data_IF_291855556050
#
_entry.id   IF_291855556050
#
_cell.length_a   1.000
_cell.length_b   1.000
_cell.length_c   1.000
_cell.angle_alpha   90.00
_cell.angle_beta   90.00
_cell.angle_gamma   90.00
#
_symmetry.space_group_name_H-M   'P 1'
#
loop_
_entity.id
_entity.type
_entity.pdbx_description
1 polymer ?
#
# COMPACT_ATOMS: atom_id res chain seq x y z
N UNK A 1 44.96 22.91 -66.35
CA UNK A 1 45.60 23.50 -65.30
C UNK A 1 45.94 22.82 -64.09
N UNK A 2 47.27 21.67 -64.06
CA UNK A 2 47.84 20.79 -63.24
C UNK A 2 47.87 21.78 -62.02
N UNK A 3 47.58 21.16 -60.97
CA UNK A 3 48.39 21.49 -59.27
C UNK A 3 48.66 20.38 -59.17
N UNK A 4 50.26 19.73 -58.34
CA UNK A 4 51.17 19.80 -57.84
C UNK A 4 50.58 19.73 -56.43
N UNK A 5 50.43 18.64 -55.79
CA UNK A 5 50.90 18.20 -54.22
C UNK A 5 52.26 18.18 -53.78
N UNK A 6 53.00 18.61 -53.44
CA UNK A 6 54.35 18.32 -53.19
C UNK A 6 54.00 17.64 -51.80
N UNK A 7 54.38 15.99 -52.05
CA UNK A 7 54.45 15.54 -50.28
C UNK A 7 56.18 16.01 -49.53
N UNK A 8 55.74 16.44 -48.73
CA UNK A 8 57.25 16.70 -47.70
C UNK A 8 57.50 15.35 -47.11
N UNK A 9 58.36 14.79 -47.16
CA UNK A 9 58.65 13.65 -46.49
C UNK A 9 59.51 14.38 -44.94
N UNK A 10 58.60 14.11 -44.01
CA UNK A 10 59.17 14.64 -42.39
C UNK A 10 60.10 12.90 -42.00
N UNK A 11 61.29 13.72 -42.29
CA UNK A 11 62.51 12.98 -41.70
C UNK A 11 62.61 12.91 -40.13
N UNK A 12 62.25 11.38 -39.37
CA UNK A 12 62.30 12.09 -37.87
C UNK A 12 64.00 11.82 -37.54
N UNK A 13 64.57 12.12 -36.78
CA UNK A 13 65.74 11.79 -36.57
C UNK A 13 65.53 10.80 -35.07
N UNK A 14 66.45 10.05 -35.26
CA UNK A 14 66.55 8.36 -34.53
C UNK A 14 66.56 8.99 -32.91
N UNK A 15 66.85 9.85 -32.46
CA UNK A 15 66.84 10.34 -31.56
C UNK A 15 65.31 10.81 -30.52
N UNK A 16 64.92 11.12 -31.62
CA UNK A 16 63.40 11.50 -30.73
C UNK A 16 62.75 10.62 -31.02
N UNK A 17 62.73 9.42 -31.31
CA UNK A 17 62.09 8.24 -31.12
C UNK A 17 62.44 7.29 -29.98
N UNK A 18 63.89 7.28 -29.37
CA UNK A 18 64.08 6.41 -28.27
C UNK A 18 63.70 7.50 -27.13
N UNK A 19 63.59 8.42 -27.15
CA UNK A 19 63.27 9.34 -26.33
C UNK A 19 61.60 9.07 -26.25
N UNK A 20 60.83 9.35 -27.06
CA UNK A 20 59.20 8.53 -27.08
C UNK A 20 58.73 7.15 -26.30
N UNK A 21 60.00 6.10 -26.68
CA UNK A 21 59.73 4.67 -25.73
C UNK A 21 59.94 4.63 -24.82
N UNK A 22 60.95 5.47 -24.44
CA UNK A 22 61.35 6.16 -22.96
C UNK A 22 60.52 6.55 -22.19
N UNK A 23 59.14 7.36 -22.61
CA UNK A 23 58.09 8.15 -22.16
C UNK A 23 56.75 7.35 -22.06
N UNK A 24 56.78 6.00 -22.89
CA UNK A 24 55.88 5.19 -23.24
C UNK A 24 55.86 4.07 -22.44
N UNK A 25 57.02 3.88 -22.35
CA UNK A 25 57.48 2.89 -21.28
C UNK A 25 57.49 2.93 -19.87
N UNK A 26 57.81 4.54 -19.59
CA UNK A 26 57.22 4.84 -18.10
C UNK A 26 55.64 5.00 -17.59
N UNK A 27 55.02 5.68 -18.78
CA UNK A 27 53.61 5.61 -18.23
C UNK A 27 52.97 4.17 -18.22
N UNK A 28 53.33 3.35 -18.82
CA UNK A 28 52.76 1.58 -18.59
C UNK A 28 53.41 0.93 -17.30
N UNK A 29 54.57 1.83 -16.65
CA UNK A 29 54.40 1.31 -15.17
C UNK A 29 53.86 2.02 -14.18
N UNK A 30 53.49 3.24 -14.32
CA UNK A 30 52.44 3.94 -13.76
C UNK A 30 51.26 3.33 -13.40
N UNK A 31 50.57 2.30 -14.29
CA UNK A 31 49.38 1.96 -14.53
C UNK A 31 49.43 0.12 -13.67
N UNK A 32 50.17 0.10 -13.05
CA UNK A 32 50.34 -1.33 -12.19
C UNK A 32 49.47 -0.72 -10.62
N UNK A 33 48.50 -0.42 -11.10
CA UNK A 33 47.66 -0.23 -9.71
C UNK A 33 48.25 -1.55 -8.66
N UNK A 34 48.33 -1.54 -7.68
CA UNK A 34 48.07 -2.64 -6.61
C UNK A 34 46.57 -2.66 -6.57
N UNK A 35 45.91 -4.01 -7.04
CA UNK A 35 45.00 -4.93 -6.75
C UNK A 35 45.37 -5.24 -5.71
N UNK A 36 44.93 -4.45 -4.55
CA UNK A 36 45.03 -4.96 -3.24
C UNK A 36 43.70 -5.93 -3.02
N UNK A 37 43.63 -7.63 -3.68
CA UNK A 37 42.88 -8.51 -3.24
C UNK A 37 42.87 -8.09 -1.91
N UNK A 38 41.40 -7.48 -0.98
CA UNK A 38 41.17 -7.71 0.37
C UNK A 38 40.54 -9.43 0.85
N UNK A 39 41.80 -10.30 0.27
CA UNK A 39 41.31 -11.92 0.87
C UNK A 39 41.71 -11.51 2.64
N UNK A 40 40.79 -11.39 3.34
CA UNK A 40 41.00 -10.84 4.85
C UNK A 40 39.21 -10.07 5.13
N UNK A 41 38.27 -10.20 4.51
CA UNK A 41 37.18 -9.87 5.13
C UNK A 41 36.27 -10.87 6.22
N UNK A 42 36.53 -11.65 6.87
CA UNK A 42 35.56 -12.40 7.74
C UNK A 42 34.25 -11.92 6.49
N UNK A 43 33.90 -13.29 5.49
CA UNK A 43 32.50 -12.83 5.54
C UNK A 43 32.19 -13.24 6.47
N UNK A 44 31.11 -11.85 6.79
CA UNK A 44 29.95 -11.67 8.03
C UNK A 44 29.25 -12.59 6.89
N UNK A 45 28.84 -13.98 7.59
CA UNK A 45 27.76 -14.28 7.30
C UNK A 45 26.58 -13.73 7.72
N UNK A 46 25.98 -13.28 6.03
CA UNK A 46 24.80 -12.51 6.27
C UNK A 46 24.07 -13.37 7.46
N UNK A 47 23.71 -12.94 8.80
CA UNK A 47 22.28 -13.10 9.22
C UNK A 47 21.28 -13.60 8.72
N UNK A 48 20.43 -15.25 8.62
CA UNK A 48 19.78 -15.79 7.64
C UNK A 48 18.23 -14.86 7.92
N UNK A 49 17.93 -14.50 9.14
CA UNK A 49 16.83 -13.75 9.60
C UNK A 49 16.71 -12.31 9.16
N UNK A 50 18.04 -11.68 8.96
CA UNK A 50 18.06 -10.32 8.41
C UNK A 50 17.78 -10.44 7.33
N UNK A 51 18.31 -11.47 6.59
CA UNK A 51 18.39 -11.58 5.16
C UNK A 51 16.91 -12.09 4.97
N UNK A 52 16.11 -12.93 5.39
CA UNK A 52 14.70 -13.10 5.13
C UNK A 52 13.77 -11.74 5.04
N UNK A 53 14.16 -11.13 6.59
CA UNK A 53 13.18 -9.90 6.60
C UNK A 53 13.76 -8.84 5.49
N UNK A 54 14.85 -8.52 4.89
CA UNK A 54 15.39 -7.71 3.88
C UNK A 54 14.32 -8.39 2.54
N UNK A 55 14.46 -9.60 2.09
CA UNK A 55 13.72 -9.69 0.75
C UNK A 55 12.26 -9.71 1.09
N UNK A 56 11.96 -10.12 2.05
CA UNK A 56 10.51 -9.81 2.13
C UNK A 56 9.65 -8.49 2.58
N UNK A 57 10.70 -7.80 3.14
CA UNK A 57 10.75 -5.88 2.97
C UNK A 57 10.69 -5.26 1.49
N UNK A 58 11.92 -5.94 0.52
CA UNK A 58 11.85 -5.31 -0.64
C UNK A 58 10.38 -6.64 -1.78
N UNK A 59 10.12 -7.50 -1.20
CA UNK A 59 8.69 -8.31 -1.82
C UNK A 59 7.49 -7.30 -1.69
N UNK A 60 7.42 -6.17 -0.13
CA UNK A 60 6.19 -5.76 -0.09
C UNK A 60 6.45 -4.52 -0.94
N UNK A 61 7.61 -4.14 -1.01
CA UNK A 61 7.47 -2.56 -2.04
C UNK A 61 7.68 -3.39 -3.34
N UNK A 62 7.72 -4.40 -3.82
CA UNK A 62 7.32 -4.65 -5.21
C UNK A 62 5.77 -4.79 -5.04
N UNK A 63 5.03 -5.30 -3.96
CA UNK A 63 3.43 -5.57 -3.91
C UNK A 63 2.90 -4.44 -4.35
N UNK A 64 3.55 -3.41 -3.80
CA UNK A 64 3.09 -2.02 -3.48
C UNK A 64 2.56 -1.27 -4.92
N UNK A 65 3.45 -2.44 -5.71
CA UNK A 65 3.98 -1.23 -7.01
C UNK A 65 2.99 -2.15 -8.62
N UNK A 66 2.63 -3.31 -7.97
CA UNK A 66 2.48 -4.60 -8.82
C UNK A 66 2.72 -5.35 -9.62
N UNK A 67 4.06 -4.92 -9.35
CA UNK A 67 5.24 -5.88 -9.68
C UNK A 67 5.37 -7.42 -8.99
N UNK A 68 4.37 -8.44 -9.38
CA UNK A 68 4.04 -9.41 -8.73
C UNK A 68 5.23 -10.56 -9.34
N UNK A 69 5.80 -10.40 -9.89
CA UNK A 69 6.67 -11.72 -10.61
C UNK A 69 8.65 -11.17 -9.64
N UNK A 70 8.66 -9.95 -9.35
CA UNK A 70 9.68 -9.71 -8.48
C UNK A 70 9.51 -9.55 -6.79
N UNK A 71 8.50 -9.73 -6.85
CA UNK A 71 7.85 -10.03 -5.55
C UNK A 71 7.68 -11.57 -5.16
N UNK A 72 7.49 -12.03 -6.14
CA UNK A 72 7.63 -13.49 -6.48
C UNK A 72 8.78 -14.18 -5.55
N UNK A 73 9.95 -13.25 -6.77
CA UNK A 73 10.64 -14.27 -6.44
C UNK A 73 11.66 -13.51 -5.60
N UNK A 74 11.65 -12.62 -4.84
CA UNK A 74 12.13 -12.25 -3.28
C UNK A 74 11.03 -13.04 -2.46
N UNK A 75 10.25 -14.02 -2.48
CA UNK A 75 9.91 -14.47 -1.38
C UNK A 75 10.50 -15.96 -1.66
N UNK A 76 10.49 -16.03 -2.75
CA UNK A 76 11.36 -18.01 -3.25
C UNK A 76 12.40 -17.89 -2.39
N UNK A 77 13.47 -16.89 -2.72
CA UNK A 77 14.83 -16.88 -2.34
C UNK A 77 14.60 -16.46 -0.60
N UNK A 78 13.04 -15.86 -0.23
CA UNK A 78 13.31 -15.18 1.26
C UNK A 78 13.06 -16.79 2.02
N UNK A 79 11.70 -18.01 1.37
CA UNK A 79 11.61 -19.29 1.49
C UNK A 79 12.54 -20.16 1.48
N UNK A 80 13.53 -19.67 0.61
CA UNK A 80 14.99 -20.89 0.59
C UNK A 80 15.63 -21.28 1.69
N UNK A 81 15.73 -19.39 2.18
CA UNK A 81 16.50 -19.60 3.92
C UNK A 81 15.64 -20.00 5.06
N UNK A 82 14.48 -19.65 5.38
CA UNK A 82 13.59 -19.37 6.64
C UNK A 82 12.28 -20.51 5.69
N UNK A 83 11.65 -21.49 5.62
CA UNK A 83 10.98 -22.39 4.86
C UNK A 83 9.76 -22.33 5.85
N UNK A 84 9.95 -21.83 6.86
CA UNK A 84 8.64 -21.78 7.69
C UNK A 84 8.43 -20.43 8.84
N UNK A 85 8.77 -19.39 7.52
CA UNK A 85 8.82 -17.77 7.77
C UNK A 85 7.03 -17.26 7.69
N UNK A 86 6.14 -16.85 9.11
CA UNK A 86 5.06 -16.57 9.12
C UNK A 86 4.63 -15.23 8.02
N UNK A 87 6.00 -14.44 7.78
CA UNK A 87 6.10 -13.36 7.13
C UNK A 87 6.06 -13.40 5.53
N UNK A 88 6.77 -14.81 5.48
CA UNK A 88 6.86 -15.06 3.91
C UNK A 88 5.83 -15.67 3.33
N UNK A 89 5.04 -16.58 4.26
CA UNK A 89 4.02 -17.14 3.97
C UNK A 89 2.77 -15.59 3.77
N UNK A 90 2.55 -14.84 4.69
CA UNK A 90 1.63 -13.81 4.59
C UNK A 90 2.00 -12.66 3.36
N UNK A 91 3.39 -12.37 2.91
CA UNK A 91 3.81 -11.92 1.69
C UNK A 91 2.88 -12.65 0.48
N UNK A 92 3.25 -14.05 0.70
CA UNK A 92 2.80 -14.67 -0.81
C UNK A 92 1.22 -14.71 -1.11
N UNK A 93 0.74 -14.96 0.24
CA UNK A 93 -0.41 -14.40 -0.02
C UNK A 93 -1.55 -13.21 -0.12
N UNK A 94 -0.75 -12.08 -0.18
CA UNK A 94 -1.07 -10.62 -0.48
C UNK A 94 -0.91 -10.70 -2.17
N UNK A 95 0.07 -11.28 -2.79
CA UNK A 95 0.51 -11.54 -4.05
C UNK A 95 -0.56 -12.79 -4.78
N UNK A 96 -0.57 -13.52 -4.33
CA UNK A 96 -2.00 -14.94 -4.93
C UNK A 96 -3.33 -13.93 -4.40
N UNK A 97 -3.66 -13.22 -3.43
CA UNK A 97 -5.00 -12.39 -3.53
C UNK A 97 -5.01 -11.16 -4.34
N UNK A 98 -3.84 -10.57 -4.81
CA UNK A 98 -3.68 -9.41 -5.51
C UNK A 98 -3.74 -9.86 -6.88
N UNK A 99 -3.85 -11.45 -7.73
CA UNK A 99 -3.24 -11.98 -9.03
C UNK A 99 -4.79 -12.71 -9.05
N UNK A 100 -5.45 -12.69 -8.26
CA UNK A 100 -7.03 -13.27 -8.11
C UNK A 100 -7.14 -15.16 -7.91
N UNK A 101 -5.65 -15.27 -7.14
CA UNK A 101 -5.55 -16.93 -6.66
C UNK A 101 -6.34 -16.72 -5.08
N UNK A 102 -7.26 -16.64 -5.36
CA UNK A 102 -8.20 -16.48 -3.68
C UNK A 102 -7.79 -17.89 -3.17
N UNK A 103 -7.56 -19.07 -3.28
CA UNK A 103 -7.31 -20.32 -2.87
C UNK A 103 -6.14 -20.43 -2.46
N UNK A 104 -4.94 -20.06 -3.18
CA UNK A 104 -3.66 -20.01 -2.92
C UNK A 104 -3.42 -18.73 -1.81
N UNK A 105 -4.39 -17.65 -1.59
CA UNK A 105 -4.18 -16.79 -1.15
C UNK A 105 -4.67 -16.67 0.66
N UNK A 106 -5.86 -17.81 0.17
CA UNK A 106 -5.81 -18.21 2.00
C UNK A 106 -5.48 -19.81 2.43
N UNK A 107 -5.24 -20.55 1.75
CA UNK A 107 -4.18 -20.98 2.07
C UNK A 107 -2.55 -20.84 2.59
N UNK A 108 -1.97 -20.08 2.79
CA UNK A 108 -0.97 -19.28 2.66
C UNK A 108 -1.49 -18.23 3.58
N UNK A 109 -2.78 -17.37 3.91
CA UNK A 109 -2.84 -16.74 5.20
C UNK A 109 -3.24 -17.57 6.09
N UNK A 110 -3.52 -18.75 6.07
CA UNK A 110 -3.29 -19.92 6.95
C UNK A 110 -2.57 -20.63 7.82
N UNK A 111 -1.65 -20.59 6.85
CA UNK A 111 -0.14 -21.28 6.84
C UNK A 111 0.75 -19.72 7.79
N UNK A 112 0.39 -18.81 7.68
CA UNK A 112 1.17 -17.40 8.57
C UNK A 112 0.58 -17.69 9.85
N UNK A 113 -0.48 -17.93 10.01
CA UNK A 113 -1.45 -17.69 11.63
C UNK A 113 -1.05 -18.92 12.24
N UNK A 114 -0.72 -19.98 11.10
CA UNK A 114 -0.19 -21.40 12.30
C UNK A 114 1.16 -21.42 12.16
N UNK A 115 2.04 -20.79 11.64
CA UNK A 115 3.20 -20.74 12.12
C UNK A 115 2.87 -19.65 13.94
N UNK A 116 2.61 -18.52 13.28
CA UNK A 116 2.79 -17.31 14.17
C UNK A 116 1.44 -17.08 14.60
N UNK A 117 0.52 -17.35 15.56
CA UNK A 117 -0.46 -16.95 16.06
C UNK A 117 -0.69 -15.20 16.46
N UNK A 118 0.49 -15.12 16.67
CA UNK A 118 0.65 -13.25 17.28
C UNK A 118 0.84 -12.42 16.19
N UNK A 119 0.66 -12.86 14.82
CA UNK A 119 1.24 -12.28 13.77
C UNK A 119 0.01 -10.82 13.31
N UNK A 120 -0.29 -10.08 13.89
CA UNK A 120 -1.27 -8.82 14.17
C UNK A 120 -1.23 -8.63 12.12
N UNK A 121 -0.31 -8.12 11.92
CA UNK A 121 -0.44 -8.20 10.48
C UNK A 121 -1.29 -9.28 9.80
N UNK A 122 -0.49 -10.17 9.85
CA UNK A 122 -1.29 -11.40 8.91
C UNK A 122 -2.52 -11.40 9.23
N UNK A 123 -2.64 -11.48 10.27
CA UNK A 123 -4.42 -11.54 10.32
C UNK A 123 -5.51 -10.91 10.59
N UNK A 124 -4.62 -9.41 10.40
CA UNK A 124 -5.44 -8.12 9.87
C UNK A 124 -5.64 -8.64 8.31
N UNK A 125 -4.57 -9.10 7.66
CA UNK A 125 -4.66 -8.60 6.00
C UNK A 125 -5.67 -9.84 5.95
N UNK A 126 -5.54 -10.91 6.43
CA UNK A 126 -6.57 -12.22 6.25
C UNK A 126 -7.93 -11.89 6.65
N UNK A 127 -8.24 -11.06 7.68
CA UNK A 127 -9.36 -10.30 7.72
C UNK A 127 -9.94 -9.58 6.51
N UNK A 128 -9.27 -9.07 6.33
CA UNK A 128 -9.66 -7.92 5.21
C UNK A 128 -9.88 -8.96 3.92
N UNK A 129 -8.90 -9.82 3.51
CA UNK A 129 -9.34 -10.93 2.50
C UNK A 129 -10.81 -11.60 2.73
N UNK A 130 -11.07 -11.73 3.73
CA UNK A 130 -12.31 -12.80 4.19
C UNK A 130 -13.44 -11.49 3.95
N UNK A 131 -13.53 -10.22 4.38
CA UNK A 131 -14.48 -9.41 3.92
C UNK A 131 -14.41 -9.14 2.55
N UNK A 132 -13.28 -8.68 1.84
CA UNK A 132 -13.43 -9.04 0.33
C UNK A 132 -13.90 -10.42 -0.55
N UNK A 133 -14.49 -11.33 0.16
CA UNK A 133 -14.86 -12.32 -0.43
C UNK A 133 -16.63 -12.72 0.42
N UNK A 134 -16.35 -11.65 0.74
CA UNK A 134 -18.48 -11.46 1.69
C UNK A 134 -18.33 -11.87 2.95
N UNK A 135 -17.09 -12.69 3.56
CA UNK A 135 -17.13 -13.81 4.65
C UNK A 135 -16.93 -12.69 5.83
N UNK A 136 -18.06 -12.09 5.98
CA UNK A 136 -18.50 -10.92 6.98
C UNK A 136 -18.57 -11.30 8.58
N UNK A 137 -18.59 -12.27 8.96
CA UNK A 137 -18.65 -13.00 10.09
C UNK A 137 -17.36 -13.55 10.41
N UNK A 138 -16.87 -14.00 9.69
CA UNK A 138 -15.45 -14.46 9.74
C UNK A 138 -14.00 -13.16 9.88
N UNK A 139 -14.21 -12.30 9.23
CA UNK A 139 -13.67 -11.41 9.19
C UNK A 139 -13.77 -10.24 10.25
N UNK A 140 -14.82 -10.02 10.81
CA UNK A 140 -15.44 -9.65 12.10
C UNK A 140 -14.63 -10.45 13.28
N UNK A 141 -14.52 -11.81 13.13
CA UNK A 141 -14.22 -12.16 14.45
C UNK A 141 -12.70 -12.09 14.35
N UNK A 142 -12.05 -12.07 13.16
CA UNK A 142 -10.47 -12.00 13.35
C UNK A 142 -9.87 -10.64 13.53
N UNK A 143 -10.62 -10.00 12.82
CA UNK A 143 -10.68 -7.81 12.76
C UNK A 143 -10.81 -7.82 14.74
N UNK A 144 -11.71 -8.25 15.33
CA UNK A 144 -11.40 -8.27 17.04
C UNK A 144 -10.60 -9.22 17.70
N UNK A 145 -9.77 -10.02 17.28
CA UNK A 145 -8.76 -10.49 17.59
C UNK A 145 -7.59 -9.27 17.59
N UNK A 146 -7.29 -8.93 16.47
CA UNK A 146 -6.77 -7.79 16.05
C UNK A 146 -6.44 -6.60 17.01
N UNK A 147 -7.71 -6.58 17.22
CA UNK A 147 -8.25 -4.77 18.37
C UNK A 147 -7.56 -5.13 19.72
N UNK A 148 -7.34 -6.44 19.83
CA UNK A 148 -7.09 -6.80 21.00
C UNK A 148 -5.67 -6.44 21.36
N UNK A 149 -4.73 -6.69 20.29
CA UNK A 149 -2.76 -6.30 20.28
C UNK A 149 -3.03 -4.91 20.53
N UNK A 150 -2.62 -4.19 21.78
CA UNK A 150 -2.20 -3.19 22.05
C UNK A 150 -1.12 -2.37 21.67
N UNK A 151 0.06 -3.03 21.01
CA UNK A 151 1.31 -2.59 20.35
C UNK A 151 1.04 -3.01 18.88
N UNK A 152 0.27 -3.50 18.16
CA UNK A 152 -0.44 -3.38 17.06
C UNK A 152 -0.36 -1.67 16.19
N UNK A 153 0.06 -1.06 15.81
CA UNK A 153 0.74 -0.10 14.66
C UNK A 153 -1.03 0.12 14.07
N UNK A 154 -1.18 -0.52 13.23
CA UNK A 154 -2.99 -0.73 12.43
C UNK A 154 -3.56 -0.73 13.42
N UNK A 155 -3.78 -0.81 14.71
CA UNK A 155 -4.74 -1.38 15.57
C UNK A 155 -5.86 -0.07 15.05
N UNK A 156 -5.56 0.82 14.79
CA UNK A 156 -6.53 1.99 14.13
C UNK A 156 -7.37 1.63 13.26
N UNK A 157 -6.82 1.33 12.03
CA UNK A 157 -7.75 0.81 10.89
C UNK A 157 -8.26 -0.92 11.53
N UNK A 158 -7.59 -1.90 11.99
CA UNK A 158 -8.72 -3.09 12.42
C UNK A 158 -9.70 -2.29 13.28
N UNK A 159 -9.71 -1.40 13.87
CA UNK A 159 -11.19 -0.69 14.20
C UNK A 159 -12.06 -0.89 13.62
N UNK A 160 -11.72 0.22 12.40
CA UNK A 160 -12.31 0.81 11.58
C UNK A 160 -12.92 -0.35 10.79
N UNK A 161 -12.53 -1.39 10.09
CA UNK A 161 -12.45 -2.63 9.59
C UNK A 161 -13.61 -3.48 10.15
N UNK A 162 -13.55 -3.89 11.38
CA UNK A 162 -14.28 -4.50 12.26
C UNK A 162 -15.58 -3.37 12.53
N UNK A 163 -15.60 -1.79 12.47
CA UNK A 163 -16.66 -1.29 12.20
C UNK A 163 -17.91 -1.79 10.68
N UNK A 164 -16.70 -1.93 9.94
CA UNK A 164 -17.25 -1.89 8.09
C UNK A 164 -17.85 -3.44 8.05
N UNK A 165 -17.26 -4.86 8.97
CA UNK A 165 -17.70 -5.83 9.07
C UNK A 165 -19.09 -6.32 10.01
N UNK A 166 -18.97 -5.06 11.13
CA UNK A 166 -20.02 -5.35 11.66
C UNK A 166 -21.36 -4.52 10.89
N UNK A 167 -21.52 -3.33 10.25
CA UNK A 167 -22.17 -2.56 9.37
C UNK A 167 -22.54 -3.84 7.80
N UNK A 168 -21.58 -4.64 7.64
CA UNK A 168 -21.83 -5.35 6.06
C UNK A 168 -23.00 -6.96 7.12
N UNK A 169 -23.19 -6.68 8.89
CA UNK A 169 -23.97 -7.79 9.64
C UNK A 169 -25.47 -6.75 10.27
N UNK A 170 -25.33 -6.09 9.97
CA UNK A 170 -26.65 -5.04 10.30
C UNK A 170 -26.23 -4.56 11.80
N UNK A 171 -25.12 -5.05 12.60
CA UNK A 171 -24.69 -4.74 13.85
C UNK A 171 -24.18 -3.14 14.13
N UNK A 172 -25.34 -2.15 13.78
CA UNK A 172 -24.98 -0.41 13.78
C UNK A 172 -24.36 -0.11 14.71
N UNK A 173 -24.72 -0.56 16.01
CA UNK A 173 -24.23 -0.34 17.61
C UNK A 173 -23.45 -0.49 17.72
N UNK A 174 -22.85 -2.05 17.50
CA UNK A 174 -21.20 -2.25 17.52
C UNK A 174 -20.64 -1.55 16.47
N UNK A 175 -21.03 -1.58 15.74
CA UNK A 175 -19.82 -0.78 14.10
C UNK A 175 -19.92 0.94 15.28
N UNK A 176 -20.90 1.32 15.29
CA UNK A 176 -20.37 2.64 15.32
C UNK A 176 -19.23 2.82 17.11
N UNK A 177 -19.65 1.62 18.00
CA UNK A 177 -18.46 1.11 19.40
C UNK A 177 -17.38 1.26 18.76
N UNK A 178 -16.65 0.58 17.54
CA UNK A 178 -15.85 0.39 16.66
C UNK A 178 -15.28 1.51 15.78
N UNK A 179 -16.03 2.39 15.41
CA UNK A 179 -15.72 3.68 15.00
C UNK A 179 -15.57 4.65 15.83
N UNK A 180 -16.16 4.67 16.94
CA UNK A 180 -15.65 5.85 18.09
C UNK A 180 -14.26 5.14 18.64
N UNK A 181 -13.90 4.08 18.58
CA UNK A 181 -12.74 3.41 18.91
C UNK A 181 -11.52 4.07 18.55
N UNK A 182 -12.04 3.30 16.90
CA UNK A 182 -10.98 3.93 15.74
C UNK A 182 -10.52 5.64 16.00
N UNK A 183 -11.55 6.29 16.14
CA UNK A 183 -11.61 7.69 16.05
C UNK A 183 -10.96 8.63 17.57
N UNK A 184 -10.88 8.03 18.66
CA UNK A 184 -9.96 7.92 19.79
C UNK A 184 -8.74 7.92 19.47
N UNK A 185 -8.11 6.84 18.51
CA UNK A 185 -6.96 6.68 18.34
C UNK A 185 -6.38 7.59 16.99
N UNK A 186 -7.12 7.74 16.16
CA UNK A 186 -7.12 8.62 14.77
C UNK A 186 -8.56 9.30 14.40
N UNK A 187 -8.19 10.31 15.44
CA UNK A 187 -9.26 11.90 14.83
C UNK A 187 -9.42 11.91 13.74
N UNK A 188 -8.61 12.16 12.53
CA UNK A 188 -8.67 12.14 11.30
C UNK A 188 -8.77 10.73 10.15
N UNK A 189 -9.50 9.87 10.49
CA UNK A 189 -9.73 8.38 9.83
C UNK A 189 -10.36 9.28 9.06
N UNK A 190 -10.53 9.24 7.71
CA UNK A 190 -11.81 9.78 7.22
C UNK A 190 -12.59 8.85 7.04
N UNK A 191 -12.84 7.71 6.49
CA UNK A 191 -14.06 6.12 6.87
C UNK A 191 -14.81 6.60 8.02
N UNK A 192 -13.73 6.41 9.38
CA UNK A 192 -14.29 6.14 10.80
C UNK A 192 -15.32 7.45 10.84
N UNK A 193 -15.28 8.59 10.09
CA UNK A 193 -15.63 9.47 10.10
C UNK A 193 -17.08 9.77 9.03
N UNK A 194 -17.16 9.46 8.14
CA UNK A 194 -18.13 9.29 7.13
C UNK A 194 -18.88 8.08 7.84
N UNK A 195 -18.27 6.84 8.33
CA UNK A 195 -19.53 6.24 8.44
C UNK A 195 -20.65 6.36 9.65
N UNK A 196 -19.29 7.46 10.60
CA UNK A 196 -20.40 7.56 11.88
C UNK A 196 -21.54 8.72 11.02
N UNK A 197 -20.78 9.69 10.23
CA UNK A 197 -22.26 10.51 9.58
C UNK A 197 -23.35 9.76 8.75
N UNK A 198 -23.35 8.59 8.15
CA UNK A 198 -24.33 7.82 7.61
C UNK A 198 -24.68 7.15 9.15
N UNK A 199 -24.21 6.53 10.44
CA UNK A 199 -24.83 5.98 11.72
C UNK A 199 -25.79 7.31 12.33
N UNK A 200 -25.25 8.41 12.35
CA UNK A 200 -26.22 9.57 12.97
C UNK A 200 -27.01 10.30 12.00
N UNK A 201 -26.69 10.06 10.75
CA UNK A 201 -28.32 10.61 9.80
C UNK A 201 -29.35 9.30 9.75
N UNK A 202 -28.99 8.35 10.00
CA UNK A 202 -29.88 7.01 10.12
C UNK A 202 -30.50 7.56 11.25
N UNK A 203 -29.61 7.67 12.39
CA UNK A 203 -29.97 7.18 13.45
C UNK A 203 -31.00 8.97 13.55
N UNK A 204 -31.55 9.75 12.77
CA UNK A 204 -32.22 11.15 12.74
C UNK A 204 -31.57 12.17 13.40
N UNK A 205 -30.15 12.16 13.93
CA UNK A 205 -29.01 13.16 14.58
C UNK A 205 -28.77 13.71 13.04
N UNK A 206 -29.17 14.71 12.56
CA UNK A 206 -28.74 15.28 11.21
C UNK A 206 -27.46 16.55 11.99
N UNK A 207 -27.67 16.85 13.29
CA UNK A 207 -26.90 18.23 13.87
C UNK A 207 -25.44 17.33 13.76
N UNK A 208 -25.09 15.80 14.36
CA UNK A 208 -24.00 15.16 14.58
C UNK A 208 -23.39 14.87 13.42
N UNK A 209 -24.56 14.19 12.45
CA UNK A 209 -24.22 13.69 10.73
C UNK A 209 -23.63 14.79 9.90
N UNK A 210 -23.77 16.02 10.22
CA UNK A 210 -23.18 17.56 9.73
C UNK A 210 -21.46 17.29 10.29
N UNK A 211 -21.70 17.38 11.56
CA UNK A 211 -20.33 17.77 12.36
C UNK A 211 -19.61 16.53 12.26
N UNK A 212 -19.96 15.35 11.69
CA UNK A 212 -18.68 13.85 10.91
C UNK A 212 -18.84 14.34 9.58
N UNK A 213 -19.60 14.94 8.79
CA UNK A 213 -19.03 14.89 7.31
C UNK A 213 -18.31 16.68 7.51
N UNK A 214 -18.92 17.48 8.37
CA UNK A 214 -17.59 18.83 8.63
C UNK A 214 -16.21 18.24 8.27
N UNK A 215 -15.96 17.61 9.44
CA UNK A 215 -14.50 16.42 9.94
C UNK A 215 -13.81 15.85 8.68
N UNK A 216 -14.40 15.08 8.49
CA UNK A 216 -14.51 13.92 7.41
C UNK A 216 -13.81 14.91 5.70
N UNK A 217 -14.63 16.18 5.55
CA UNK A 217 -14.28 16.91 4.18
C UNK A 217 -12.54 17.85 4.77
N UNK A 218 -12.42 17.85 6.34
CA UNK A 218 -11.17 18.67 6.56
C UNK A 218 -10.03 17.62 6.75
N UNK A 219 -10.47 16.34 6.30
CA UNK A 219 -9.50 15.51 5.88
C UNK A 219 -9.08 14.72 4.51
N UNK A 220 -9.99 15.37 3.74
CA UNK A 220 -9.92 15.02 2.54
C UNK A 220 -9.84 16.37 1.51
N UNK A 221 -9.07 16.71 0.94
CA UNK A 221 -9.23 17.83 0.21
C UNK A 221 -9.98 17.90 -1.42
N UNK A 222 -10.59 16.41 -1.12
CA UNK A 222 -11.13 15.80 -2.70
C UNK A 222 -12.17 14.74 -2.09
N UNK A 223 -13.73 15.26 -1.88
CA UNK A 223 -14.56 14.37 -1.57
C UNK A 223 -15.23 13.31 -2.54
N UNK A 224 -14.77 12.00 -1.75
CA UNK A 224 -15.65 10.86 -2.88
C UNK A 224 -17.08 11.02 -2.92
N UNK A 225 -17.37 10.07 -3.72
CA UNK A 225 -18.97 10.05 -4.16
C UNK A 225 -19.47 9.89 -3.11
N UNK A 226 -18.99 8.87 -2.52
CA UNK A 226 -19.71 9.02 -0.74
C UNK A 226 -19.89 9.96 0.33
N UNK A 227 -18.84 10.53 0.07
CA UNK A 227 -18.45 11.97 1.11
C UNK A 227 -19.75 12.96 0.25
N UNK A 228 -19.85 13.12 -0.76
CA UNK A 228 -20.94 14.11 -1.56
C UNK A 228 -22.08 13.68 -1.37
N UNK A 229 -22.36 12.27 -1.27
CA UNK A 229 -23.85 12.03 -0.79
C UNK A 229 -24.27 12.17 0.45
N UNK A 230 -23.03 11.47 1.27
CA UNK A 230 -23.74 12.04 2.88
C UNK A 230 -23.63 13.31 3.26
N UNK A 231 -23.21 14.60 2.31
CA UNK A 231 -23.45 16.09 2.55
C UNK A 231 -24.94 16.33 1.64
N UNK A 232 -25.15 15.40 0.18
CA UNK A 232 -26.35 15.94 0.09
C UNK A 232 -27.71 14.92 0.71
N UNK A 233 -27.38 14.47 1.32
CA UNK A 233 -28.45 13.23 2.32
C UNK A 233 -28.67 14.39 3.61
N UNK A 234 -28.06 14.60 4.25
CA UNK A 234 -27.70 15.86 5.32
C UNK A 234 -28.54 17.09 5.14
N UNK A 235 -28.24 17.54 3.47
CA UNK A 235 -29.16 19.15 3.26
C UNK A 235 -30.25 18.48 2.88
N UNK A 236 -30.72 17.18 2.56
CA UNK A 236 -32.02 16.94 2.19
C UNK A 236 -32.75 17.31 3.80
N UNK A 237 -31.92 16.27 4.75
CA UNK A 237 -32.63 16.02 5.55
C UNK A 237 -32.85 17.21 6.66
N UNK A 238 -32.23 18.49 6.80
CA UNK A 238 -32.31 19.68 7.05
C UNK A 238 -33.60 20.19 6.35
N UNK A 239 -33.81 20.10 4.91
CA UNK A 239 -34.25 21.15 4.64
C UNK A 239 -33.49 22.37 3.40
N UNK A 240 -32.48 22.05 3.25
CA UNK A 240 -31.79 23.02 2.91
C UNK A 240 -31.18 22.99 1.14
N UNK A 241 -32.23 23.29 0.16
CA UNK A 241 -31.93 22.99 -0.94
C UNK A 241 -31.02 23.83 -2.00
N UNK A 242 -30.58 24.95 -1.52
CA UNK A 242 -29.40 25.44 -2.06
C UNK A 242 -28.32 24.22 -1.45
N UNK A 243 -27.57 24.05 -0.74
CA UNK A 243 -26.87 22.76 -0.49
C UNK A 243 -27.17 22.02 -0.91
N UNK A 244 -28.36 21.18 -1.02
CA UNK A 244 -28.87 20.42 -1.90
C UNK A 244 -28.39 20.07 -3.61
N UNK A 245 -28.83 21.22 -3.79
CA UNK A 245 -29.08 21.29 -5.38
C UNK A 245 -27.09 21.59 -5.90
N UNK A 246 -26.55 22.02 -4.98
CA UNK A 246 -24.74 21.99 -4.71
C UNK A 246 -24.14 20.98 -4.79
N UNK A 247 -24.66 20.03 -3.99
CA UNK A 247 -23.84 18.39 -4.06
C UNK A 247 -24.30 17.73 -4.83
N UNK A 248 -25.78 17.92 -5.20
CA UNK A 248 -26.06 17.11 -6.64
C UNK A 248 -25.74 17.29 -7.78
N UNK A 249 -25.43 18.55 -8.35
CA UNK A 249 -24.26 18.79 -9.18
C UNK A 249 -23.07 18.80 -9.06
N UNK A 250 -22.46 18.35 -7.74
CA UNK A 250 -21.53 17.96 -7.79
C UNK A 250 -20.84 16.88 -8.32
N UNK A 251 -21.88 15.96 -7.39
CA UNK A 251 -22.09 14.46 -7.60
C UNK A 251 -22.11 14.02 -8.86
N UNK A 252 -23.49 14.88 -9.66
CA UNK A 252 -22.98 14.56 -11.03
C UNK A 252 -22.61 14.49 -12.14
N UNK A 253 -21.54 15.71 -11.70
CA UNK A 253 -20.69 15.99 -12.53
C UNK A 253 -19.39 15.81 -12.38
N UNK A 254 -18.43 15.13 -11.03
CA UNK A 254 -17.54 14.56 -11.02
C UNK A 254 -17.44 13.21 -10.58
N UNK A 255 -19.22 12.53 -10.86
CA UNK A 255 -19.06 10.97 -10.55
C UNK A 255 -20.57 10.46 -11.26
N UNK A 256 -20.38 10.99 -12.46
CA UNK A 256 -21.91 10.73 -13.01
C UNK A 256 -22.14 8.69 -12.93
N UNK A 257 -21.17 8.47 -13.04
CA UNK A 257 -21.22 6.84 -13.00
C UNK A 257 -20.71 6.03 -11.76
N UNK A 258 -20.55 6.62 -10.68
CA UNK A 258 -20.70 5.96 -9.35
C UNK A 258 -22.00 5.63 -8.95
N UNK A 259 -21.95 4.39 -8.13
CA UNK A 259 -23.05 3.78 -7.62
C UNK A 259 -24.15 4.52 -6.59
N UNK A 260 -23.65 5.98 -5.99
CA UNK A 260 -23.67 6.73 -4.97
C UNK A 260 -24.91 7.46 -5.96
N UNK A 261 -24.24 8.34 -7.20
CA UNK A 261 -24.96 8.74 -7.98
C UNK A 261 -26.43 8.55 -8.62
N UNK A 262 -26.51 7.10 -9.43
CA UNK A 262 -27.09 6.15 -9.39
C UNK A 262 -28.59 5.57 -8.40
N UNK A 263 -28.01 5.46 -6.85
CA UNK A 263 -28.76 5.35 -5.63
C UNK A 263 -29.53 6.76 -6.03
N UNK A 264 -28.96 7.78 -5.42
CA UNK A 264 -29.49 9.38 -5.47
C UNK A 264 -30.90 9.11 -6.48
N UNK A 265 -30.52 9.21 -7.73
CA UNK A 265 -31.22 8.95 -8.79
C UNK A 265 -32.64 8.04 -8.63
N UNK A 266 -32.36 7.25 -8.70
CA UNK A 266 -33.53 5.96 -8.35
C UNK A 266 -34.43 6.35 -7.04
N UNK A 267 -33.92 6.99 -6.09
CA UNK A 267 -34.45 8.11 -4.93
C UNK A 267 -35.12 9.03 -5.21
N UNK A 268 -34.88 9.90 -6.29
CA UNK A 268 -35.71 11.16 -6.99
C UNK A 268 -36.88 10.96 -7.41
N UNK A 269 -37.00 9.55 -8.20
CA UNK A 269 -37.67 8.90 -9.21
C UNK A 269 -39.25 8.16 -8.20
N UNK A 270 -38.74 7.78 -7.06
CA UNK A 270 -40.00 7.07 -6.51
C UNK A 270 -40.36 7.91 -5.82
#
# INVERSE_FOLDING_TARGET
MSHSVIVQSLVVKPVSLILLCLCLGSVAAALSGCVTEYSGGTQMSADPDATVEKRVSLARQYIGVGDWENAKRNLELAQQIDPNSAEVFEAFALVYQSTGENVLAEAQFQAALQVDPSLSRARNNYAAFLYSQGRFVEAEREFKRVTGDTLYSGRPMAFVNLGLSRLQLGEKKEAEAAFTRALSMDRRNSVALLEMGFLRLEAGDTGEAARYHSDYRATAPTQSPRGLLLGLEIARAAGDTDTLSSYELALRSLYPDSSEYRLWEERQNR
#
